data_IF_245379342623
#
_entry.id   IF_245379342623
#
_cell.length_a   1.000
_cell.length_b   1.000
_cell.length_c   1.000
_cell.angle_alpha   90.00
_cell.angle_beta   90.00
_cell.angle_gamma   90.00
#
_symmetry.space_group_name_H-M   'P 1'
#
loop_
_entity.id
_entity.type
_entity.pdbx_description
1 polymer ?
#
# COMPACT_ATOMS: atom_id res chain seq x y z
N UNK A 1 -19.41 60.18 21.30
CA UNK A 1 -20.27 59.37 21.12
C UNK A 1 -19.49 58.68 19.35
N UNK A 2 -18.86 59.40 18.50
CA UNK A 2 -18.28 59.03 16.82
C UNK A 2 -17.03 57.91 17.15
N UNK A 3 -16.47 58.20 18.14
CA UNK A 3 -14.96 57.54 18.47
C UNK A 3 -14.86 56.18 19.02
N UNK A 4 -16.33 56.17 20.21
CA UNK A 4 -16.43 54.87 20.16
C UNK A 4 -17.40 53.60 19.15
N UNK A 5 -18.15 54.44 18.15
CA UNK A 5 -18.37 53.91 17.15
C UNK A 5 -17.48 53.00 16.07
N UNK A 6 -16.49 53.60 16.24
CA UNK A 6 -15.46 53.52 15.06
C UNK A 6 -14.48 52.31 16.14
N UNK A 7 -14.01 52.40 17.39
CA UNK A 7 -13.62 50.84 17.89
C UNK A 7 -14.50 49.98 17.87
N UNK A 8 -15.50 49.77 18.64
CA UNK A 8 -16.15 48.39 17.97
C UNK A 8 -16.41 47.79 17.08
N UNK A 9 -16.40 49.10 15.89
CA UNK A 9 -16.30 48.36 14.14
C UNK A 9 -15.07 47.58 14.11
N UNK A 10 -13.84 47.88 14.80
CA UNK A 10 -12.30 47.91 14.32
C UNK A 10 -12.04 46.09 14.96
N UNK A 11 -12.76 45.94 16.64
CA UNK A 11 -12.42 45.29 16.97
C UNK A 11 -14.01 43.79 16.43
N UNK A 12 -14.78 44.07 16.24
CA UNK A 12 -15.57 43.14 15.25
C UNK A 12 -14.94 42.52 14.38
N UNK A 13 -14.24 43.50 13.59
CA UNK A 13 -13.67 42.82 12.11
C UNK A 13 -12.08 41.79 12.43
N UNK A 14 -11.66 41.87 13.67
CA UNK A 14 -11.08 40.68 14.15
C UNK A 14 -11.25 39.62 14.87
N UNK A 15 -12.31 39.71 15.07
CA UNK A 15 -12.90 38.17 15.28
C UNK A 15 -12.92 37.11 14.34
N UNK A 16 -13.35 37.59 12.66
CA UNK A 16 -12.97 36.51 11.74
C UNK A 16 -12.41 36.24 10.89
N UNK A 17 -10.79 36.17 11.65
CA UNK A 17 -10.00 35.90 11.43
C UNK A 17 -9.88 34.16 12.04
N UNK A 18 -11.09 33.23 12.63
CA UNK A 18 -11.24 32.62 13.16
C UNK A 18 -10.64 30.94 11.51
N UNK A 19 -9.37 30.41 11.80
CA UNK A 19 -9.18 29.23 10.99
C UNK A 19 -10.09 28.39 10.79
N UNK A 20 -10.72 28.35 9.96
CA UNK A 20 -11.82 27.49 9.39
C UNK A 20 -11.39 26.03 9.31
N UNK A 21 -10.99 25.35 10.10
CA UNK A 21 -10.55 24.03 9.79
C UNK A 21 -10.86 23.43 8.06
N UNK A 22 -12.51 23.33 7.81
CA UNK A 22 -12.33 23.38 6.67
C UNK A 22 -12.23 23.72 5.45
N UNK A 23 -11.08 24.93 5.46
CA UNK A 23 -10.68 25.63 4.24
C UNK A 23 -9.33 24.95 4.20
N UNK A 24 -8.79 24.20 5.39
CA UNK A 24 -7.80 23.53 5.69
C UNK A 24 -7.50 22.09 4.91
N UNK A 25 -8.62 21.87 5.25
CA UNK A 25 -9.27 20.25 4.47
C UNK A 25 -9.23 20.44 2.95
N UNK A 26 -10.33 21.45 2.58
CA UNK A 26 -10.27 21.61 0.98
C UNK A 26 -8.74 21.73 0.68
N UNK A 27 -7.92 22.80 0.89
CA UNK A 27 -6.66 23.15 0.07
C UNK A 27 -5.72 21.67 0.45
N UNK A 28 -5.60 20.61 1.58
CA UNK A 28 -4.93 19.28 1.52
C UNK A 28 -5.79 18.43 0.39
N UNK A 29 -7.04 18.85 0.33
CA UNK A 29 -7.51 17.68 -0.94
C UNK A 29 -7.35 18.53 -2.24
N UNK A 30 -7.37 19.36 -2.42
CA UNK A 30 -6.90 19.94 -3.65
C UNK A 30 -5.10 19.84 -3.86
N UNK A 31 -4.52 19.91 -2.82
CA UNK A 31 -2.49 19.63 -3.49
C UNK A 31 -3.06 17.81 -3.57
N UNK A 32 -3.48 17.15 -2.53
CA UNK A 32 -3.43 15.85 -2.99
C UNK A 32 -4.28 15.56 -4.60
N UNK A 33 -5.04 16.17 -5.24
CA UNK A 33 -5.59 15.95 -6.51
C UNK A 33 -4.43 16.34 -7.51
N UNK A 34 -3.82 17.48 -7.39
CA UNK A 34 -2.38 18.32 -8.09
C UNK A 34 -1.41 17.51 -8.24
N UNK A 35 -1.22 16.94 -6.89
CA UNK A 35 0.68 16.89 -6.74
C UNK A 35 0.92 15.59 -6.13
N UNK A 36 -0.97 14.43 -6.04
CA UNK A 36 -0.22 13.36 -5.51
C UNK A 36 -0.03 13.10 -4.17
N UNK A 37 -0.91 11.89 -3.95
CA UNK A 37 -1.00 11.62 -1.85
C UNK A 37 0.36 12.33 -1.21
N UNK A 38 0.35 12.95 -0.42
CA UNK A 38 1.42 13.22 0.63
C UNK A 38 2.31 12.18 0.96
N UNK A 39 3.29 11.88 1.00
CA UNK A 39 3.75 10.73 1.01
C UNK A 39 4.41 10.81 2.28
N UNK A 40 3.88 10.13 3.30
CA UNK A 40 4.27 9.94 5.19
C UNK A 40 5.61 9.64 5.01
N UNK A 41 6.72 11.30 5.76
CA UNK A 41 7.68 10.85 5.81
C UNK A 41 7.92 10.20 7.13
N UNK A 42 8.47 9.06 6.94
CA UNK A 42 9.29 8.23 8.42
C UNK A 42 10.74 7.97 8.66
N UNK A 43 11.25 8.10 10.00
CA UNK A 43 12.53 8.19 10.25
C UNK A 43 12.61 7.26 10.66
N UNK A 44 14.29 6.27 10.48
CA UNK A 44 14.50 5.29 11.48
C UNK A 44 14.00 5.13 12.68
N UNK A 45 14.29 6.47 13.11
CA UNK A 45 14.42 6.53 14.76
C UNK A 45 12.57 6.35 15.19
N UNK A 46 11.69 6.80 14.75
CA UNK A 46 10.46 6.88 14.81
C UNK A 46 9.84 5.36 14.53
N UNK A 47 10.25 4.86 13.52
CA UNK A 47 10.51 2.94 13.76
C UNK A 47 10.47 2.69 14.90
N UNK A 48 12.10 2.86 14.91
CA UNK A 48 12.45 2.00 16.25
C UNK A 48 11.69 2.19 17.66
N UNK A 49 10.89 2.77 17.87
CA UNK A 49 10.51 3.12 18.81
C UNK A 49 9.47 2.50 19.19
N UNK A 50 8.78 1.85 17.70
CA UNK A 50 7.81 0.67 17.68
C UNK A 50 8.29 -0.78 17.94
N UNK A 51 7.73 -1.77 18.64
CA UNK A 51 8.02 -3.01 18.75
C UNK A 51 7.90 -4.16 17.70
N UNK A 52 6.54 -3.70 17.12
CA UNK A 52 6.20 -4.61 16.17
C UNK A 52 6.87 -4.68 14.75
N UNK A 53 7.13 -5.33 13.79
CA UNK A 53 7.33 -5.34 12.79
C UNK A 53 6.46 -4.21 11.73
N UNK A 54 7.15 -3.24 11.02
CA UNK A 54 6.13 -2.00 10.40
C UNK A 54 5.93 -2.47 8.95
N UNK A 55 4.95 -2.09 7.82
CA UNK A 55 5.18 -1.64 7.00
C UNK A 55 4.54 -0.25 6.72
N UNK A 56 5.29 0.59 5.47
CA UNK A 56 4.82 1.77 4.93
C UNK A 56 4.02 1.14 4.00
N UNK A 57 2.45 1.99 3.50
CA UNK A 57 1.44 1.50 2.50
C UNK A 57 1.08 2.82 2.16
N UNK A 58 1.54 3.34 0.97
CA UNK A 58 1.15 4.06 0.09
C UNK A 58 -0.14 3.96 -0.98
N UNK A 59 -1.64 4.64 -1.06
CA UNK A 59 -2.61 4.45 -1.68
C UNK A 59 -2.96 5.56 -2.44
N UNK A 60 -3.59 5.28 -3.55
CA UNK A 60 -4.35 6.66 -3.91
C UNK A 60 -4.85 7.86 -3.15
N UNK A 61 -5.18 7.31 -1.83
CA UNK A 61 -5.68 7.93 -0.42
C UNK A 61 -4.73 9.08 -0.21
N UNK A 62 -3.46 8.29 0.14
CA UNK A 62 -2.47 8.80 0.96
C UNK A 62 -1.33 7.75 1.55
N UNK A 63 -0.92 7.55 2.22
CA UNK A 63 0.30 7.18 2.69
C UNK A 63 0.51 6.96 4.49
N UNK A 64 0.19 5.79 5.14
CA UNK A 64 0.34 5.14 6.47
C UNK A 64 1.23 4.32 6.63
N UNK A 65 1.50 4.01 8.13
CA UNK A 65 2.52 3.05 9.03
C UNK A 65 1.58 1.98 9.22
N UNK A 66 1.11 0.74 9.03
CA UNK A 66 0.80 -0.34 9.22
C UNK A 66 2.03 -1.33 10.69
N UNK A 67 1.10 -1.58 11.28
CA UNK A 67 1.85 -2.71 12.53
C UNK A 67 1.08 -4.30 12.72
N UNK A 68 2.41 -5.12 12.15
CA UNK A 68 1.99 -6.73 11.99
C UNK A 68 1.52 -6.46 13.73
N UNK A 69 -0.45 -7.28 13.48
CA UNK A 69 -0.91 -7.16 14.49
C UNK A 69 -0.77 -9.04 15.04
N UNK A 70 -1.03 -9.58 13.69
CA UNK A 70 -1.42 -11.03 13.79
C UNK A 70 -0.47 -11.91 12.57
N UNK A 71 -0.31 -12.88 12.76
CA UNK A 71 0.16 -13.70 11.45
C UNK A 71 -0.10 -15.27 12.27
N UNK A 72 -0.69 -15.86 11.48
CA UNK A 72 -1.40 -17.39 10.96
C UNK A 72 -0.61 -18.47 9.88
N UNK A 73 -0.18 -18.74 10.12
CA UNK A 73 1.02 -19.50 8.94
C UNK A 73 1.89 -18.86 7.96
N UNK A 74 0.89 -18.64 6.70
CA UNK A 74 1.75 -17.47 5.71
C UNK A 74 1.04 -16.60 5.47
N UNK A 75 -0.24 -16.36 6.71
CA UNK A 75 -0.82 -15.19 6.00
C UNK A 75 -0.91 -14.43 7.96
N UNK A 76 -0.29 -12.88 7.31
CA UNK A 76 -0.12 -11.47 8.11
C UNK A 76 -1.05 -10.71 7.90
N UNK A 77 -1.43 -10.04 9.21
CA UNK A 77 -2.62 -9.26 9.46
C UNK A 77 -1.78 -7.55 9.72
N UNK A 78 -2.00 -7.06 8.84
CA UNK A 78 -1.25 -5.49 8.87
C UNK A 78 -2.60 -4.35 9.56
N UNK A 79 -2.31 -3.84 10.28
CA UNK A 79 -3.23 -2.61 10.56
C UNK A 79 -3.00 -1.24 11.03
N UNK A 80 -3.08 -0.31 10.44
CA UNK A 80 -3.02 1.04 10.70
C UNK A 80 -3.64 1.71 11.95
N UNK A 81 -3.88 2.77 12.48
CA UNK A 81 -4.34 3.44 13.55
C UNK A 81 -6.02 3.49 13.23
N UNK A 82 -5.81 4.12 12.13
CA UNK A 82 -7.39 4.08 11.41
C UNK A 82 -8.21 3.29 11.04
N UNK A 83 -7.92 2.11 11.56
CA UNK A 83 -9.01 0.73 11.16
C UNK A 83 -8.76 -0.02 9.36
N UNK A 84 -7.88 0.73 8.76
CA UNK A 84 -7.48 0.21 7.55
C UNK A 84 -6.56 -1.35 7.96
N UNK A 85 -6.77 -2.02 7.29
CA UNK A 85 -6.36 -3.89 7.25
C UNK A 85 -5.95 -3.69 5.97
N UNK A 86 -4.47 -4.30 6.02
CA UNK A 86 -4.06 -5.30 4.51
C UNK A 86 -3.52 -6.87 5.24
N UNK A 87 -4.18 -7.71 4.91
CA UNK A 87 -3.79 -9.23 4.54
C UNK A 87 -2.46 -8.95 3.89
N UNK A 88 -1.49 -9.86 4.23
CA UNK A 88 -0.66 -10.27 3.52
C UNK A 88 -0.49 -11.96 3.17
N UNK A 89 -0.16 -12.49 1.93
CA UNK A 89 0.58 -13.91 2.09
C UNK A 89 1.85 -14.17 1.27
N UNK A 90 2.82 -14.49 1.52
CA UNK A 90 3.67 -14.12 0.85
C UNK A 90 4.35 -13.33 0.30
N UNK A 91 3.93 -12.37 0.58
CA UNK A 91 4.03 -10.88 0.08
C UNK A 91 3.25 -9.77 -0.95
N UNK A 92 2.37 -11.14 -1.11
CA UNK A 92 0.98 -10.42 -2.18
C UNK A 92 0.19 -10.15 -1.02
N UNK A 93 -0.20 -9.31 -1.30
CA UNK A 93 -1.80 -8.72 -0.84
C UNK A 93 -3.01 -9.41 -1.59
N UNK A 94 -3.43 -10.28 -0.21
CA UNK A 94 -4.90 -10.86 -0.31
C UNK A 94 -6.25 -10.79 -0.20
N UNK A 95 -6.27 -9.55 0.58
CA UNK A 95 -7.33 -9.04 1.07
C UNK A 95 -7.05 -7.42 1.62
N UNK A 96 -8.30 -6.68 1.39
CA UNK A 96 -7.73 -5.03 2.13
C UNK A 96 -9.33 -4.46 2.98
N UNK A 97 -9.08 -3.87 4.00
CA UNK A 97 -10.52 -3.38 4.31
C UNK A 97 -10.18 -2.23 4.80
N UNK A 98 -11.06 -0.85 3.97
CA UNK A 98 -11.14 0.30 3.79
C UNK A 98 -9.86 0.91 3.46
N UNK A 99 -8.88 0.45 2.64
CA UNK A 99 -8.05 0.82 1.71
C UNK A 99 -8.49 1.87 0.18
N UNK A 100 -9.73 0.99 -0.41
CA UNK A 100 -10.09 1.48 -1.02
C UNK A 100 -11.45 2.16 -1.17
N UNK A 101 -11.60 3.15 -1.57
CA UNK A 101 -12.64 4.55 -1.71
C UNK A 101 -13.10 4.32 -2.64
N UNK A 102 -13.54 3.12 -3.73
CA UNK A 102 -14.19 2.53 -4.75
C UNK A 102 -14.26 1.12 -4.71
N UNK A 103 -13.74 0.29 -3.27
CA UNK A 103 -13.96 -0.95 -3.07
C UNK A 103 -12.73 -1.39 -2.89
N UNK A 104 -12.56 -2.46 -1.79
CA UNK A 104 -12.03 -3.40 -1.49
C UNK A 104 -11.45 -5.10 -2.12
N UNK A 105 -10.49 -5.13 -2.03
CA UNK A 105 -10.07 -6.36 -2.58
C UNK A 105 -10.54 -7.44 -1.64
N UNK A 106 -11.71 -7.39 -1.21
CA UNK A 106 -12.52 -9.15 -0.63
C UNK A 106 -11.67 -10.40 -0.17
N UNK A 107 -11.06 -10.95 -1.35
CA UNK A 107 -10.00 -12.10 -1.07
C UNK A 107 -9.07 -12.50 -1.94
N UNK A 108 -8.13 -13.51 -2.29
CA UNK A 108 -7.49 -13.89 -2.88
C UNK A 108 -7.71 -15.16 -3.10
N UNK A 109 -7.32 -16.30 -3.97
CA UNK A 109 -7.32 -18.05 -4.07
C UNK A 109 -5.96 -17.86 -5.33
N UNK A 110 -5.00 -18.68 -4.42
CA UNK A 110 -3.79 -18.72 -5.36
C UNK A 110 -4.25 -20.24 -5.29
N UNK A 111 -3.43 -20.44 -6.86
CA UNK A 111 -3.00 -22.04 -7.63
C UNK A 111 -2.28 -22.80 -6.98
N UNK A 112 -1.87 -23.63 -6.99
CA UNK A 112 -1.45 -24.25 -6.01
C UNK A 112 0.25 -24.45 -6.95
N UNK A 113 0.13 -23.65 -8.05
CA UNK A 113 1.55 -23.23 -8.78
C UNK A 113 2.03 -22.30 -8.76
N UNK A 114 1.17 -21.18 -7.52
CA UNK A 114 1.36 -19.99 -7.90
C UNK A 114 3.05 -19.60 -7.20
N UNK A 115 3.95 -18.94 -7.44
CA UNK A 115 5.15 -18.73 -7.28
C UNK A 115 5.30 -17.90 -5.82
N UNK A 116 4.80 -17.24 -5.41
CA UNK A 116 5.06 -16.68 -3.77
C UNK A 116 5.53 -17.44 -3.31
N UNK A 117 4.44 -18.62 -2.54
CA UNK A 117 4.93 -19.74 -1.54
C UNK A 117 6.48 -20.05 -1.53
N UNK A 118 7.20 -20.05 -3.24
CA UNK A 118 8.56 -20.77 -3.28
C UNK A 118 9.59 -19.11 -3.11
N UNK A 119 9.23 -18.14 -3.39
CA UNK A 119 9.76 -16.94 -2.99
C UNK A 119 10.08 -16.64 -4.72
N UNK A 120 9.44 -15.28 -5.35
CA UNK A 120 9.58 -14.69 -6.41
C UNK A 120 11.42 -14.80 -6.99
N UNK A 121 12.27 -14.92 -6.01
CA UNK A 121 13.78 -14.92 -6.79
C UNK A 121 13.80 -16.20 -7.15
N UNK A 122 12.72 -17.57 -7.44
CA UNK A 122 12.93 -18.57 -7.97
C UNK A 122 12.00 -18.50 -9.10
N UNK A 123 11.92 -17.80 -9.21
CA UNK A 123 10.75 -17.51 -10.55
C UNK A 123 11.10 -17.45 -11.80
N UNK A 124 11.06 -18.79 -13.05
CA UNK A 124 11.55 -18.47 -14.22
C UNK A 124 11.15 -17.50 -14.62
N UNK A 125 11.65 -16.54 -16.02
CA UNK A 125 11.32 -15.70 -16.95
C UNK A 125 10.25 -16.32 -17.81
N UNK A 126 9.30 -15.04 -17.60
CA UNK A 126 7.89 -15.90 -18.83
C UNK A 126 7.29 -16.50 -18.20
N UNK A 127 7.60 -17.02 -16.63
CA UNK A 127 6.69 -18.11 -16.08
C UNK A 127 5.15 -17.71 -15.51
N UNK A 128 3.93 -18.47 -16.24
CA UNK A 128 2.37 -18.33 -16.19
C UNK A 128 1.87 -18.78 -15.03
N UNK A 129 1.16 -17.91 -14.16
CA UNK A 129 0.06 -18.78 -12.96
C UNK A 129 -1.15 -18.13 -13.42
N UNK A 130 -2.17 -18.59 -12.67
CA UNK A 130 -3.20 -18.21 -12.13
C UNK A 130 -3.89 -17.66 -10.52
N UNK A 131 -4.74 -16.80 -10.38
CA UNK A 131 -5.33 -16.71 -9.23
C UNK A 131 -6.64 -16.27 -9.20
N UNK A 132 -7.53 -16.28 -8.12
CA UNK A 132 -8.59 -15.37 -8.22
C UNK A 132 -8.87 -14.91 -7.20
N UNK A 133 -9.49 -13.49 -7.89
CA UNK A 133 -10.23 -12.69 -6.52
C UNK A 133 -11.53 -12.10 -6.46
N UNK A 134 -11.83 -11.78 -5.27
CA UNK A 134 -13.08 -11.67 -5.63
C UNK A 134 -13.51 -9.80 -5.28
N UNK A 135 -14.28 -9.24 -5.27
CA UNK A 135 -14.09 -7.84 -5.40
C UNK A 135 -15.63 -7.32 -4.52
N UNK A 136 -15.21 -6.39 -3.12
CA UNK A 136 -16.27 -6.02 -2.84
C UNK A 136 -17.42 -5.34 -3.43
N UNK A 137 -16.79 -4.37 -4.28
CA UNK A 137 -17.97 -3.54 -5.10
C UNK A 137 -18.30 -4.42 -6.45
N UNK A 138 -19.37 -4.32 -6.66
CA UNK A 138 -20.32 -5.12 -7.84
C UNK A 138 -20.28 -7.13 -7.15
N UNK A 139 -19.82 -7.20 -6.14
CA UNK A 139 -20.06 -8.38 -5.60
C UNK A 139 -19.53 -9.62 -6.65
N UNK A 140 -18.66 -9.70 -7.29
CA UNK A 140 -17.72 -9.72 -8.67
C UNK A 140 -16.92 -11.10 -7.36
N UNK A 141 -17.33 -11.96 -8.21
CA UNK A 141 -16.42 -13.54 -7.27
C UNK A 141 -16.33 -14.29 -8.23
N UNK A 142 -14.56 -15.05 -7.71
CA UNK A 142 -13.72 -15.67 -8.59
C UNK A 142 -13.20 -15.19 -10.15
N UNK A 143 -13.30 -14.04 -10.06
CA UNK A 143 -12.55 -13.00 -10.99
C UNK A 143 -11.44 -13.64 -11.39
N UNK A 144 -10.48 -14.39 -13.10
CA UNK A 144 -9.59 -14.82 -12.94
C UNK A 144 -9.03 -13.80 -13.39
N UNK A 145 -7.70 -13.86 -12.37
CA UNK A 145 -6.40 -12.98 -12.70
C UNK A 145 -5.03 -13.95 -13.31
N UNK A 146 -5.46 -13.70 -15.04
CA UNK A 146 -4.10 -14.03 -15.62
C UNK A 146 -2.71 -13.36 -15.21
N UNK A 147 -1.89 -14.17 -14.89
CA UNK A 147 -0.39 -13.66 -14.47
C UNK A 147 0.61 -13.98 -15.43
N UNK A 148 1.91 -13.42 -15.90
CA UNK A 148 2.89 -13.51 -16.41
C UNK A 148 4.18 -12.77 -15.81
N UNK A 149 5.22 -13.58 -15.25
CA UNK A 149 6.32 -13.14 -14.62
C UNK A 149 7.81 -13.03 -15.52
N UNK A 150 8.19 -11.98 -15.05
CA UNK A 150 9.68 -11.32 -16.07
C UNK A 150 10.46 -11.05 -14.38
N UNK A 151 11.77 -12.04 -14.73
CA UNK A 151 12.90 -11.14 -14.09
C UNK A 151 13.19 -10.06 -14.33
N UNK A 152 13.86 -9.40 -13.37
CA UNK A 152 14.94 -7.94 -13.99
C UNK A 152 16.46 -7.76 -13.56
N UNK A 153 17.08 -6.83 -13.91
CA UNK A 153 18.55 -6.61 -13.12
C UNK A 153 18.29 -6.92 -11.55
N UNK A 154 19.50 -6.93 -11.12
CA UNK A 154 19.38 -6.69 -9.54
C UNK A 154 19.87 -5.52 -9.40
N UNK A 155 19.35 -4.53 -8.60
CA UNK A 155 19.08 -3.06 -8.23
C UNK A 155 19.10 -2.70 -6.41
N UNK A 156 19.96 -2.13 -6.68
CA UNK A 156 19.85 -1.07 -4.63
C UNK A 156 19.05 -0.68 -4.62
N UNK A 157 17.89 -1.07 -3.20
CA UNK A 157 16.84 -0.06 -2.48
C UNK A 157 17.36 0.05 -1.52
N UNK A 158 16.56 1.71 -1.35
CA UNK A 158 17.05 1.98 -0.16
C UNK A 158 16.05 2.26 0.73
N UNK A 159 15.84 1.48 1.95
CA UNK A 159 14.62 1.73 2.61
C UNK A 159 15.34 2.00 4.38
N UNK A 160 14.77 3.22 4.62
CA UNK A 160 15.34 3.66 5.47
C UNK A 160 16.62 4.06 5.84
N UNK A 161 17.68 4.05 6.54
CA UNK A 161 19.30 4.20 6.50
C UNK A 161 19.67 2.94 6.03
N UNK A 162 19.29 1.92 5.32
CA UNK A 162 19.61 1.10 4.85
C UNK A 162 19.31 0.79 3.43
N UNK A 163 20.51 0.39 3.22
CA UNK A 163 20.90 -0.13 1.57
C UNK A 163 20.72 -2.10 1.44
N UNK A 164 19.64 -2.64 0.62
CA UNK A 164 19.43 -3.67 -0.31
C UNK A 164 19.57 -3.99 -0.92
N UNK A 165 20.13 -5.34 -1.56
CA UNK A 165 20.40 -5.31 -3.00
C UNK A 165 19.48 -6.66 -3.18
N UNK A 166 18.51 -5.69 -4.14
CA UNK A 166 17.24 -6.56 -4.56
C UNK A 166 17.42 -7.03 -6.35
N UNK A 167 16.68 -8.39 -6.44
CA UNK A 167 16.19 -8.78 -7.60
C UNK A 167 15.13 -8.05 -7.91
N UNK A 168 14.63 -7.29 -9.14
CA UNK A 168 13.29 -6.85 -9.29
C UNK A 168 12.78 -7.99 -10.25
N UNK A 169 11.21 -8.29 -9.56
CA UNK A 169 10.53 -9.40 -10.53
C UNK A 169 9.35 -8.39 -11.22
N UNK A 170 8.89 -8.14 -12.37
CA UNK A 170 7.50 -7.61 -13.08
C UNK A 170 6.71 -8.95 -13.03
N UNK A 171 5.41 -8.84 -12.61
CA UNK A 171 4.23 -9.75 -13.07
C UNK A 171 3.12 -8.96 -13.64
N UNK A 172 3.26 -8.88 -15.12
CA UNK A 172 1.63 -8.67 -15.96
C UNK A 172 0.96 -9.17 -15.93
N UNK A 173 -0.93 -8.83 -15.25
CA UNK A 173 -1.90 -9.23 -14.77
C UNK A 173 -2.77 -8.92 -15.91
N UNK A 174 -3.38 -9.53 -15.90
CA UNK A 174 -5.11 -9.64 -17.07
C UNK A 174 -5.91 -10.39 -15.99
N UNK A 175 -7.16 -9.36 -16.20
CA UNK A 175 -8.31 -9.58 -15.53
C UNK A 175 -9.56 -9.25 -16.72
N UNK A 176 -9.39 -10.24 -17.46
CA UNK A 176 -10.71 -10.06 -18.83
C UNK A 176 -12.05 -9.59 -18.15
N UNK A 177 -12.40 -9.97 -17.30
CA UNK A 177 -13.89 -9.90 -16.84
C UNK A 177 -14.18 -8.54 -16.16
N UNK A 178 -13.26 -7.53 -15.71
CA UNK A 178 -13.18 -6.18 -15.67
C UNK A 178 -12.32 -5.04 -16.27
N UNK A 179 -11.70 -6.20 -17.38
CA UNK A 179 -10.86 -5.30 -18.57
C UNK A 179 -9.55 -4.58 -17.80
N UNK A 180 -9.22 -4.94 -16.53
CA UNK A 180 -8.01 -5.07 -15.74
C UNK A 180 -6.96 -5.12 -16.14
N UNK A 181 -5.81 -4.31 -16.89
CA UNK A 181 -4.42 -4.75 -17.44
C UNK A 181 -3.78 -3.79 -16.50
N UNK A 182 -2.79 -4.60 -16.12
CA UNK A 182 -1.42 -4.13 -14.63
C UNK A 182 -0.67 -4.43 -14.90
N UNK A 183 0.47 -3.88 -14.57
CA UNK A 183 1.82 -4.45 -14.15
C UNK A 183 2.56 -4.51 -12.63
N UNK A 184 3.15 -5.43 -11.74
CA UNK A 184 3.15 -5.56 -10.60
C UNK A 184 4.78 -5.74 -10.38
N UNK A 185 5.37 -4.75 -9.43
CA UNK A 185 6.52 -4.62 -9.23
C UNK A 185 6.62 -5.31 -8.21
N UNK A 186 7.74 -6.22 -7.48
CA UNK A 186 8.03 -6.74 -6.65
C UNK A 186 9.33 -6.47 -6.48
N UNK A 187 10.35 -6.12 -5.27
CA UNK A 187 11.82 -5.85 -5.26
C UNK A 187 12.31 -7.24 -4.28
N UNK A 188 12.74 -8.26 -4.09
CA UNK A 188 13.24 -9.77 -3.80
C UNK A 188 14.42 -9.70 -3.08
N UNK A 189 14.68 -10.00 -1.93
CA UNK A 189 16.19 -10.59 -1.47
C UNK A 189 16.55 -11.45 -2.66
N UNK A 190 17.30 -11.42 -3.40
CA UNK A 190 17.80 -12.74 -3.80
C UNK A 190 18.45 -14.28 -3.12
N UNK A 191 18.55 -13.82 -2.22
CA UNK A 191 19.02 -15.03 -1.58
C UNK A 191 17.84 -15.95 -0.36
N UNK A 192 16.78 -14.73 0.13
CA UNK A 192 15.69 -15.95 0.86
C UNK A 192 14.46 -15.72 0.33
N UNK A 193 14.14 -14.82 -1.01
CA UNK A 193 13.24 -14.47 -1.76
C UNK A 193 11.85 -13.33 -0.85
N UNK A 194 12.71 -12.70 0.05
CA UNK A 194 11.81 -12.07 0.90
C UNK A 194 11.39 -10.72 -0.03
N UNK A 195 10.12 -10.31 0.05
CA UNK A 195 9.83 -9.11 -1.12
C UNK A 195 9.79 -8.04 0.46
N UNK A 196 10.95 -6.97 0.09
CA UNK A 196 11.02 -5.66 0.70
C UNK A 196 10.39 -4.46 0.37
N UNK A 197 10.00 -4.28 -0.89
CA UNK A 197 8.96 -4.03 -1.53
C UNK A 197 7.93 -4.07 -2.51
N UNK A 198 6.81 -3.68 -2.51
CA UNK A 198 5.84 -4.43 -3.64
C UNK A 198 5.38 -3.38 -4.13
N UNK A 199 4.79 -3.01 -5.28
CA UNK A 199 3.72 -2.24 -6.11
C UNK A 199 2.57 -2.94 -6.96
N UNK A 200 1.65 -3.04 -6.30
CA UNK A 200 0.38 -4.07 -6.52
C UNK A 200 -0.53 -3.62 -7.21
N UNK A 201 -1.60 -3.92 -8.24
CA UNK A 201 -2.80 -3.70 -8.73
C UNK A 201 -3.70 -4.24 -7.76
N UNK A 202 -4.70 -3.90 -7.08
CA UNK A 202 -5.67 -5.04 -6.43
C UNK A 202 -6.92 -4.56 -6.84
N UNK A 203 -7.80 -3.73 -7.28
CA UNK A 203 -8.78 -3.51 -8.47
C UNK A 203 -8.51 -2.35 -9.48
N UNK A 204 -9.60 -2.16 -10.14
CA UNK A 204 -9.16 -1.11 -10.89
C UNK A 204 -8.72 0.44 -10.22
N UNK A 205 -8.96 0.60 -9.61
CA UNK A 205 -8.63 1.60 -9.09
C UNK A 205 -7.46 2.08 -7.35
N UNK A 206 -7.48 1.04 -7.01
CA UNK A 206 -6.77 0.60 -6.21
C UNK A 206 -5.80 -0.05 -6.21
N UNK A 207 -4.43 0.75 -6.41
CA UNK A 207 -2.63 0.49 -6.52
C UNK A 207 -2.17 0.99 -5.04
N UNK A 208 -1.76 -0.20 -4.78
CA UNK A 208 -0.60 -0.55 -3.45
C UNK A 208 0.27 -0.13 -3.93
N UNK A 209 1.56 0.53 -2.83
CA UNK A 209 2.69 0.62 -2.50
C UNK A 209 2.88 -0.26 -1.15
N UNK A 210 3.71 -1.16 -0.80
CA UNK A 210 4.09 -1.69 0.67
C UNK A 210 5.64 -1.64 0.09
N UNK A 211 6.19 -0.91 1.09
CA UNK A 211 7.65 -1.09 1.82
C UNK A 211 7.91 -1.86 3.24
N UNK A 212 8.67 -2.71 3.64
CA UNK A 212 9.05 -3.62 4.69
C UNK A 212 10.21 -2.60 5.26
N UNK A 213 9.68 -1.73 6.49
CA UNK A 213 10.19 -0.74 7.69
C UNK A 213 11.13 -1.47 8.55
N UNK A 214 10.59 -2.82 9.02
CA UNK A 214 10.74 -3.68 9.76
C UNK A 214 11.21 -5.18 9.31
N UNK A 215 12.03 -5.67 8.18
CA UNK A 215 11.85 -7.34 7.87
C UNK A 215 11.63 -7.73 8.85
N UNK A 216 10.38 -8.80 8.74
CA UNK A 216 10.23 -9.79 10.07
C UNK A 216 10.56 -10.88 8.84
N UNK A 217 11.57 -11.84 9.28
CA UNK A 217 12.20 -13.09 7.88
C UNK A 217 11.59 -14.51 8.98
N UNK A 218 10.76 -14.53 10.15
CA UNK A 218 10.67 -15.37 10.78
C UNK A 218 10.20 -17.00 10.07
N UNK A 219 9.24 -16.11 9.48
CA UNK A 219 8.60 -17.67 8.41
C UNK A 219 9.05 -17.83 6.78
N UNK A 220 10.29 -17.00 6.48
CA UNK A 220 10.88 -18.06 6.10
C UNK A 220 11.80 -18.91 5.91
N UNK A 221 11.73 -19.79 4.70
CA UNK A 221 12.30 -21.67 4.58
C UNK A 221 13.46 -21.31 5.05
#
# INVERSE_FOLDING_TARGET
VKTLKVGVCLMAALMLCGCNPLMTASVRNLKSAVIGPDELDVSAAQVAEVKYPQIKLTTPSGSGVLALVREREDLQFWVASGKQVLLLRDGLAVRTIGLGVEGDLDGTRLADNAPFKRGLHQVADGFTSQRWIDLYKGQEVGLIVNSRFSRRATQTLQILDKEYTVLRVDERIDVPAIGLRATNHYWVDPLDGFILQSEQQLTTQLRVRIVQLTPDRRHLP
#
